data_IF_960641975441
#
_entry.id   IF_960641975441
#
_cell.length_a   1.000
_cell.length_b   1.000
_cell.length_c   1.000
_cell.angle_alpha   90.00
_cell.angle_beta   90.00
_cell.angle_gamma   90.00
#
_symmetry.space_group_name_H-M   'P 1'
#
loop_
_entity.id
_entity.type
_entity.pdbx_description
1 polymer ?
#
# COMPACT_ATOMS: atom_id res chain seq x y z
N UNK A 1 6.95 -4.07 -39.51
CA UNK A 1 6.96 -2.97 -38.84
C UNK A 1 5.88 -3.13 -38.06
N UNK A 2 4.35 -3.75 -38.69
CA UNK A 2 3.39 -3.80 -37.62
C UNK A 2 3.61 -4.84 -36.51
N UNK A 3 4.59 -5.88 -36.66
CA UNK A 3 4.66 -7.09 -35.83
C UNK A 3 5.40 -6.30 -34.67
N UNK A 4 6.50 -5.78 -35.20
CA UNK A 4 7.30 -5.54 -34.06
C UNK A 4 6.38 -3.97 -33.50
N UNK A 5 6.05 -3.02 -33.76
CA UNK A 5 5.22 -2.59 -33.42
C UNK A 5 4.38 -2.93 -31.78
N UNK A 6 3.32 -4.23 -32.72
CA UNK A 6 2.46 -5.29 -31.54
C UNK A 6 3.25 -5.66 -30.50
N UNK A 7 4.85 -6.61 -31.00
CA UNK A 7 5.37 -7.22 -29.68
C UNK A 7 5.83 -5.56 -28.91
N UNK A 8 6.13 -4.60 -29.49
CA UNK A 8 6.43 -3.61 -28.24
C UNK A 8 5.27 -3.36 -27.50
N UNK A 9 4.22 -2.98 -28.31
CA UNK A 9 3.12 -2.61 -27.34
C UNK A 9 2.49 -3.48 -26.24
N UNK A 10 2.69 -5.31 -26.57
CA UNK A 10 2.43 -5.94 -25.92
C UNK A 10 3.26 -6.40 -24.45
N UNK A 11 4.37 -6.02 -24.45
CA UNK A 11 5.33 -5.86 -24.02
C UNK A 11 5.52 -4.69 -22.98
N UNK A 12 5.12 -3.67 -23.44
CA UNK A 12 4.60 -2.37 -22.79
C UNK A 12 3.32 -2.65 -21.94
N UNK A 13 2.39 -3.15 -22.73
CA UNK A 13 1.48 -3.35 -22.07
C UNK A 13 1.29 -4.38 -20.88
N UNK A 14 2.20 -5.28 -21.11
CA UNK A 14 2.41 -6.50 -19.96
C UNK A 14 3.16 -5.82 -19.32
N UNK A 15 3.95 -4.82 -19.08
CA UNK A 15 5.00 -3.98 -18.07
C UNK A 15 3.96 -2.84 -17.19
N UNK A 16 3.13 -2.45 -18.14
CA UNK A 16 1.78 -1.70 -17.58
C UNK A 16 1.00 -2.58 -16.90
N UNK A 17 0.53 -3.95 -17.52
CA UNK A 17 -0.47 -4.60 -16.71
C UNK A 17 0.30 -4.87 -14.96
N UNK A 18 1.78 -4.96 -15.03
CA UNK A 18 2.39 -5.39 -13.84
C UNK A 18 2.93 -4.82 -13.10
N UNK A 19 2.55 -3.10 -13.39
CA UNK A 19 2.86 -1.92 -12.41
C UNK A 19 1.98 -1.88 -11.24
N UNK A 20 0.72 -2.46 -10.78
CA UNK A 20 -0.37 -2.10 -10.21
C UNK A 20 -0.63 -3.30 -8.70
N UNK A 21 0.72 -2.69 -8.16
CA UNK A 21 0.44 -3.49 -7.05
C UNK A 21 1.23 -2.59 -5.48
N UNK A 22 0.73 -3.28 -4.37
CA UNK A 22 0.98 -2.83 -3.63
C UNK A 22 2.71 -2.65 -2.85
N UNK A 23 3.59 -1.68 -2.22
CA UNK A 23 4.89 -2.47 -1.85
C UNK A 23 5.37 -1.54 -0.65
N UNK A 24 5.12 -2.50 0.40
CA UNK A 24 5.72 -2.52 1.94
C UNK A 24 6.77 -2.18 1.92
N UNK A 25 7.74 -1.32 2.15
CA UNK A 25 9.33 -1.35 3.03
C UNK A 25 9.56 -1.15 4.07
N UNK A 26 10.77 -1.82 4.81
CA UNK A 26 11.34 -1.18 5.79
C UNK A 26 12.71 -1.43 5.69
N UNK A 27 13.50 -0.31 6.45
CA UNK A 27 14.59 -0.10 5.91
C UNK A 27 15.23 -0.39 7.65
N UNK A 28 15.84 -1.11 7.70
CA UNK A 28 17.05 -1.28 9.46
C UNK A 28 18.35 -1.33 9.29
N UNK A 29 19.01 -1.40 10.56
CA UNK A 29 20.02 -0.66 10.60
C UNK A 29 21.12 -2.93 10.01
N UNK A 30 20.44 -3.80 9.87
CA UNK A 30 20.65 -5.01 9.44
C UNK A 30 19.94 -5.18 8.15
N UNK A 31 19.52 -4.41 6.93
CA UNK A 31 19.27 -4.75 5.82
C UNK A 31 17.37 -4.20 5.54
N UNK A 32 17.52 -4.19 4.72
CA UNK A 32 16.00 -3.73 4.17
C UNK A 32 14.87 -5.30 3.75
N UNK A 33 13.73 -5.15 3.97
CA UNK A 33 12.40 -5.92 4.15
C UNK A 33 11.46 -5.55 2.57
N UNK A 34 11.16 -5.96 1.93
CA UNK A 34 10.45 -5.45 0.87
C UNK A 34 8.65 -6.43 0.46
N UNK A 35 7.97 -6.09 0.86
CA UNK A 35 6.52 -6.93 0.37
C UNK A 35 5.50 -6.45 -0.54
N UNK A 36 5.71 -7.33 -1.50
CA UNK A 36 5.04 -7.22 -2.62
C UNK A 36 3.26 -7.66 -2.57
N UNK A 37 2.85 -6.96 -3.13
CA UNK A 37 1.11 -7.38 -3.08
C UNK A 37 0.45 -7.16 -4.68
N UNK A 38 0.40 -7.86 -5.62
CA UNK A 38 0.07 -7.97 -6.74
C UNK A 38 -1.75 -7.82 -6.85
N UNK A 39 -1.94 -6.10 -7.34
CA UNK A 39 -3.55 -6.28 -7.43
C UNK A 39 -4.08 -7.39 -7.13
N UNK A 40 -4.01 -8.62 -8.51
CA UNK A 40 -4.81 -9.61 -8.11
C UNK A 40 -4.53 -10.48 -6.98
N UNK A 41 -3.64 -10.35 -5.94
CA UNK A 41 -3.50 -10.88 -4.83
C UNK A 41 -4.87 -11.23 -3.61
N UNK A 42 -5.27 -13.01 -3.85
CA UNK A 42 -6.63 -13.20 -2.61
C UNK A 42 -6.75 -12.19 -1.74
N UNK A 43 -5.27 -11.48 -0.86
CA UNK A 43 -5.41 -10.77 -0.05
C UNK A 43 -5.99 -9.30 -0.45
N UNK A 44 -6.23 -9.19 -1.98
CA UNK A 44 -6.58 -7.43 -1.93
C UNK A 44 -7.80 -7.75 -2.56
N UNK A 45 -9.17 -7.61 -2.03
CA UNK A 45 -10.77 -7.28 -2.06
C UNK A 45 -10.52 -5.97 -3.16
N UNK A 46 -10.20 -5.00 -3.43
CA UNK A 46 -10.36 -3.86 -4.07
C UNK A 46 -8.87 -3.27 -4.25
N UNK A 47 -8.89 -2.79 -5.31
CA UNK A 47 -7.32 -1.97 -5.96
C UNK A 47 -7.92 -0.45 -5.99
N UNK A 48 -7.62 0.24 -6.08
CA UNK A 48 -8.18 1.98 -6.79
C UNK A 48 -7.09 2.89 -6.66
N UNK A 49 -5.69 2.76 -7.26
CA UNK A 49 -4.82 3.81 -7.47
C UNK A 49 -4.67 4.23 -8.93
N UNK A 50 -4.75 5.00 -8.94
CA UNK A 50 -4.91 6.06 -10.78
C UNK A 50 -3.36 6.81 -10.80
N UNK A 51 -2.37 6.54 -9.82
CA UNK A 51 -1.33 7.20 -10.32
C UNK A 51 0.01 6.56 -8.79
N UNK A 52 1.42 6.46 -9.15
CA UNK A 52 2.27 5.82 -8.38
C UNK A 52 2.53 6.60 -7.15
N UNK A 53 2.35 6.72 -5.62
CA UNK A 53 2.82 7.48 -4.91
C UNK A 53 3.58 6.51 -4.20
N UNK A 54 4.70 6.96 -3.66
CA UNK A 54 5.32 6.76 -2.50
C UNK A 54 5.31 7.65 -1.27
N UNK A 55 5.12 6.96 -0.36
CA UNK A 55 5.03 8.06 1.30
C UNK A 55 6.21 7.07 2.22
N UNK A 56 6.49 8.02 2.99
CA UNK A 56 7.03 7.08 3.97
C UNK A 56 6.85 7.62 5.05
N UNK A 57 6.96 6.58 6.36
CA UNK A 57 6.03 7.52 7.54
C UNK A 57 6.99 6.84 8.78
N UNK A 58 7.53 7.44 9.82
CA UNK A 58 7.47 6.93 11.21
C UNK A 58 7.02 5.30 11.60
N UNK A 59 7.88 4.45 11.57
CA UNK A 59 7.25 3.00 12.11
C UNK A 59 6.68 3.14 13.63
N UNK A 60 7.86 3.85 13.99
CA UNK A 60 7.21 4.16 16.20
C UNK A 60 5.74 4.72 16.06
N UNK A 61 5.05 5.81 15.03
CA UNK A 61 3.83 6.14 14.71
C UNK A 61 3.23 5.11 14.15
N UNK A 62 3.51 4.16 13.67
CA UNK A 62 2.11 2.96 13.10
C UNK A 62 2.03 1.72 14.00
N UNK A 63 3.10 1.66 14.79
CA UNK A 63 2.99 0.41 15.68
C UNK A 63 2.19 0.54 16.33
N UNK A 64 1.36 1.30 16.81
CA UNK A 64 -0.01 1.14 17.67
C UNK A 64 -0.49 0.97 16.52
N UNK A 65 -1.39 0.85 15.76
CA UNK A 65 -1.84 0.41 14.61
C UNK A 65 -2.27 -0.58 14.33
N UNK A 66 -0.92 -1.84 14.87
CA UNK A 66 -0.92 -3.22 14.74
C UNK A 66 -1.87 -3.57 15.29
N UNK A 67 -2.43 -3.14 16.78
CA UNK A 67 -3.20 -3.97 17.44
C UNK A 67 -4.52 -3.68 16.94
N UNK A 68 -4.72 -2.85 16.17
CA UNK A 68 -6.25 -2.39 15.36
C UNK A 68 -6.28 -3.79 14.51
N UNK A 69 -5.15 -3.71 13.65
CA UNK A 69 -5.09 -4.48 12.16
C UNK A 69 -5.42 -6.15 12.59
N UNK A 70 -4.68 -6.67 14.11
CA UNK A 70 -4.69 -8.13 14.86
C UNK A 70 -6.06 -8.39 15.08
N UNK A 71 -6.80 -7.30 14.98
CA UNK A 71 -8.61 -7.51 15.50
C UNK A 71 -9.56 -7.20 14.15
N UNK A 72 -8.69 -6.64 13.28
CA UNK A 72 -9.78 -6.44 11.94
C UNK A 72 -9.64 -7.88 11.33
N UNK A 73 -10.98 -7.52 9.85
CA UNK A 73 -11.24 -8.37 9.61
C UNK A 73 -10.44 -8.19 7.99
N UNK A 74 -11.15 -6.85 7.94
CA UNK A 74 -10.60 -6.07 6.41
C UNK A 74 -9.74 -5.07 7.28
N UNK A 75 -8.96 -4.45 6.22
CA UNK A 75 -7.95 -3.14 6.45
C UNK A 75 -8.31 -2.07 4.75
N UNK A 76 -8.71 -1.16 4.82
CA UNK A 76 -9.02 -0.48 3.97
C UNK A 76 -7.76 1.06 4.34
N UNK A 77 -6.88 0.83 2.52
CA UNK A 77 -5.60 1.79 2.84
C UNK A 77 -5.54 2.76 1.73
N UNK A 78 -5.75 4.43 2.39
CA UNK A 78 -5.87 5.45 1.59
C UNK A 78 -4.70 5.90 1.96
N UNK A 79 -4.46 7.32 0.58
CA UNK A 79 -3.26 8.44 0.65
C UNK A 79 -4.19 9.43 0.24
N UNK A 80 -3.63 10.39 0.51
CA UNK A 80 -3.77 12.07 -0.37
C UNK A 80 -3.01 12.12 -0.60
N UNK A 81 -3.33 13.36 -1.59
CA UNK A 81 -2.32 14.68 -2.35
C UNK A 81 -1.20 14.73 -1.19
N UNK A 82 -1.72 14.77 -0.41
CA UNK A 82 -0.52 15.49 0.29
C UNK A 82 0.59 14.39 1.46
N UNK A 83 0.23 13.23 0.93
CA UNK A 83 0.96 11.50 1.57
C UNK A 83 0.23 11.24 2.70
N UNK A 84 -1.01 11.70 3.31
CA UNK A 84 -1.33 11.35 4.43
C UNK A 84 -2.03 10.20 4.47
N UNK A 85 -1.43 9.10 5.58
CA UNK A 85 -1.88 8.31 5.62
C UNK A 85 -3.27 7.80 6.05
N UNK A 86 -3.98 7.10 5.73
CA UNK A 86 -5.28 6.83 6.57
C UNK A 86 -5.84 5.06 6.53
N UNK A 87 -5.22 4.16 7.59
CA UNK A 87 -5.74 3.35 7.79
C UNK A 87 -7.19 3.15 8.68
N UNK A 88 -8.25 2.26 7.82
CA UNK A 88 -9.39 1.80 7.79
C UNK A 88 -9.46 0.22 8.89
N UNK A 89 -9.96 0.07 9.95
CA UNK A 89 -9.77 -1.33 10.02
C UNK A 89 -11.71 -1.49 10.55
N UNK A 90 -11.94 -2.62 9.81
CA UNK A 90 -13.16 -3.31 10.17
C UNK A 90 -13.45 -4.30 11.03
N UNK A 91 -13.48 -4.28 11.96
CA UNK A 91 -13.46 -5.17 13.09
C UNK A 91 -15.02 -5.84 13.48
N UNK A 92 -15.31 -7.27 13.59
CA UNK A 92 -16.23 -7.82 13.94
C UNK A 92 -16.13 -8.37 14.91
N UNK A 93 -17.03 -7.90 16.04
CA UNK A 93 -17.21 -8.48 17.14
C UNK A 93 -17.67 -9.54 17.92
N UNK A 94 -17.76 -10.41 18.63
CA UNK A 94 -18.07 -12.14 19.24
C UNK A 94 -19.38 -11.88 18.80
N UNK A 95 -20.50 -10.60 18.71
CA UNK A 95 -21.55 -11.04 18.26
C UNK A 95 -22.46 -10.55 17.02
N UNK A 96 -21.29 -10.34 16.44
CA UNK A 96 -21.04 -10.76 15.17
C UNK A 96 -21.43 -9.12 14.61
N UNK A 97 -21.63 -7.94 15.23
CA UNK A 97 -21.37 -6.40 14.98
C UNK A 97 -20.17 -6.05 14.17
N UNK A 98 -20.21 -5.08 13.31
CA UNK A 98 -18.94 -4.23 12.98
C UNK A 98 -18.83 -2.88 13.37
N UNK A 99 -17.82 -2.96 13.51
CA UNK A 99 -16.97 -1.73 14.80
C UNK A 99 -15.69 -1.05 13.74
N UNK A 100 -15.59 -0.10 13.51
CA UNK A 100 -14.52 0.51 12.23
C UNK A 100 -13.50 1.37 13.42
N UNK A 101 -12.46 1.01 13.26
CA UNK A 101 -10.98 1.90 13.95
C UNK A 101 -10.32 2.85 12.74
N UNK A 102 -10.13 4.01 13.09
CA UNK A 102 -9.58 4.64 12.14
C UNK A 102 -8.15 4.96 12.60
N UNK A 103 -6.86 5.11 11.68
CA UNK A 103 -5.90 5.59 12.44
C UNK A 103 -5.36 6.53 11.03
N UNK A 104 -4.68 7.71 11.36
CA UNK A 104 -4.38 8.84 10.47
C UNK A 104 -2.73 9.17 10.73
N UNK A 105 -1.71 9.29 9.68
CA UNK A 105 -0.56 9.05 10.07
C UNK A 105 0.34 10.04 8.98
N UNK A 106 0.76 11.62 9.70
CA UNK A 106 1.31 12.35 8.78
C UNK A 106 2.71 11.53 7.90
N UNK A 107 3.02 11.69 6.99
CA UNK A 107 4.45 11.70 6.29
C UNK A 107 5.15 12.10 6.38
N UNK A 108 6.41 10.85 6.49
CA UNK A 108 7.63 11.68 7.28
C UNK A 108 8.31 12.59 6.26
N UNK A 109 8.48 14.23 6.52
CA UNK A 109 8.70 14.85 5.64
C UNK A 109 10.44 14.76 5.32
N UNK A 110 11.39 14.13 6.42
CA UNK A 110 12.74 14.41 6.20
C UNK A 110 13.33 13.54 5.20
N UNK A 111 12.66 13.30 4.37
CA UNK A 111 13.14 12.20 3.25
C UNK A 111 13.52 13.36 1.88
N UNK A 112 14.69 13.73 1.66
CA UNK A 112 15.00 14.27 0.44
C UNK A 112 14.65 13.29 -0.72
N UNK A 113 14.42 13.63 -1.95
CA UNK A 113 14.27 13.10 -3.29
C UNK A 113 15.27 12.04 -4.13
N UNK A 114 16.33 12.53 -3.32
CA UNK A 114 17.69 12.09 -3.61
C UNK A 114 17.88 10.65 -3.17
N UNK A 115 17.21 10.05 -2.23
CA UNK A 115 16.81 8.92 -1.68
C UNK A 115 16.04 7.81 -1.86
N UNK A 116 15.01 8.50 -2.62
CA UNK A 116 14.15 7.91 -3.65
C UNK A 116 14.50 6.81 -4.94
#
# INVERSE_FOLDING_TARGET
YTVFTYAILLFLLFSLVHLFFLRLSTFGNAGSTHLDYPKDSDLIEAFHCNETQTNRYKISLLKPSIKALALSCKVSIRTDNRGFLSLQYMIRNEDGEICFVEYYCCPDEDVTEAEL
#
